data_IF_620820445534
#
_entry.id   IF_620820445534
#
_cell.length_a   1.000
_cell.length_b   1.000
_cell.length_c   1.000
_cell.angle_alpha   90.00
_cell.angle_beta   90.00
_cell.angle_gamma   90.00
#
_symmetry.space_group_name_H-M   'P 1'
#
loop_
_entity.id
_entity.type
_entity.pdbx_description
1 polymer ?
#
# COMPACT_ATOMS: atom_id res chain seq x y z
N UNK A 1 -5.30 -16.60 -1.45
CA UNK A 1 -6.43 -15.36 -2.03
C UNK A 1 -7.08 -15.73 -3.54
N UNK A 2 -8.15 -15.11 -3.34
CA UNK A 2 -8.72 -14.44 -4.60
C UNK A 2 -8.25 -13.34 -5.14
N UNK A 3 -8.08 -12.77 -6.27
CA UNK A 3 -7.45 -12.10 -7.04
C UNK A 3 -8.42 -10.25 -6.17
N UNK A 4 -9.84 -10.27 -6.24
CA UNK A 4 -10.83 -9.84 -5.89
C UNK A 4 -9.90 -9.14 -4.51
N UNK A 5 -9.85 -9.99 -3.44
CA UNK A 5 -9.24 -10.06 -1.91
C UNK A 5 -8.15 -9.21 -1.76
N UNK A 6 -7.15 -10.02 -3.25
CA UNK A 6 -5.56 -9.45 -2.98
C UNK A 6 -6.14 -8.10 -3.17
N UNK A 7 -6.88 -7.18 -4.42
CA UNK A 7 -7.03 -5.93 -5.04
C UNK A 7 -7.40 -4.80 -3.61
N UNK A 8 -8.30 -5.90 -2.70
CA UNK A 8 -8.48 -4.64 -1.27
C UNK A 8 -7.94 -4.69 -0.32
N UNK A 9 -7.10 -5.55 -0.24
CA UNK A 9 -5.88 -5.61 0.39
C UNK A 9 -4.94 -4.69 0.39
N UNK A 10 -4.33 -4.43 -0.92
CA UNK A 10 -3.58 -3.61 -1.67
C UNK A 10 -4.21 -2.16 -1.93
N UNK A 11 -5.66 -2.10 -1.51
CA UNK A 11 -6.30 -0.36 -1.39
C UNK A 11 -6.34 -0.41 0.11
N UNK A 12 -6.14 -1.07 0.61
CA UNK A 12 -5.84 -0.73 2.43
C UNK A 12 -4.83 -0.83 2.74
N UNK A 13 -3.56 -0.94 1.97
CA UNK A 13 -2.04 -0.53 2.15
C UNK A 13 -1.90 0.64 1.72
N UNK A 14 -2.39 0.99 0.55
CA UNK A 14 -1.94 2.24 -0.18
C UNK A 14 -2.53 3.13 0.82
N UNK A 15 -4.15 3.10 1.48
CA UNK A 15 -4.82 3.97 2.55
C UNK A 15 -3.88 4.70 3.78
N UNK A 16 -3.08 3.10 3.89
CA UNK A 16 -2.49 3.23 5.55
C UNK A 16 -1.46 4.14 5.13
N UNK A 17 -0.63 4.21 4.02
CA UNK A 17 0.22 5.04 3.57
C UNK A 17 -0.08 6.33 3.65
N UNK A 18 -0.93 6.86 3.22
CA UNK A 18 -1.90 7.82 3.47
C UNK A 18 -2.52 8.58 4.50
N UNK A 19 -2.94 7.57 5.59
CA UNK A 19 -3.25 7.71 7.07
C UNK A 19 -1.72 7.56 7.81
N UNK A 20 -0.29 7.81 7.10
CA UNK A 20 1.08 7.92 8.06
C UNK A 20 1.15 6.85 8.82
N UNK A 21 -0.08 5.20 8.46
CA UNK A 21 0.44 4.58 9.45
C UNK A 21 1.76 3.66 8.64
N UNK A 22 2.56 2.87 10.27
CA UNK A 22 3.88 2.74 9.58
C UNK A 22 3.40 0.75 9.58
N UNK A 23 4.40 0.48 8.50
CA UNK A 23 4.38 -1.02 8.18
C UNK A 23 4.06 -2.26 8.85
N UNK A 24 5.06 -1.62 10.43
CA UNK A 24 4.41 -2.87 11.32
C UNK A 24 3.12 -3.14 12.10
N UNK A 25 2.05 -1.91 11.54
CA UNK A 25 0.51 -1.82 11.74
C UNK A 25 -0.06 -2.76 10.65
N UNK A 26 0.33 -3.31 9.85
CA UNK A 26 0.04 -4.07 8.98
C UNK A 26 -1.01 -5.41 9.85
N UNK A 27 -2.16 -5.47 9.54
CA UNK A 27 -3.17 -5.79 10.47
C UNK A 27 -3.32 -7.76 10.24
N UNK A 28 -2.65 -8.22 8.70
CA UNK A 28 -3.15 -9.26 8.44
C UNK A 28 -1.72 -10.21 9.11
N UNK A 29 -2.04 -11.52 8.99
CA UNK A 29 -1.53 -12.46 9.81
C UNK A 29 -0.88 -13.19 8.72
N UNK A 30 -1.73 -13.91 7.38
CA UNK A 30 -1.23 -15.01 6.11
C UNK A 30 -0.44 -13.98 5.31
N UNK A 31 0.80 -14.42 4.71
CA UNK A 31 1.51 -13.75 4.25
C UNK A 31 1.45 -13.51 3.18
N UNK A 32 0.49 -13.79 2.20
CA UNK A 32 -0.21 -13.78 0.72
C UNK A 32 -0.82 -12.26 0.88
N UNK A 33 -1.71 -12.09 2.16
CA UNK A 33 -2.43 -10.81 2.80
C UNK A 33 -1.56 -9.69 3.35
N UNK A 34 -0.21 -10.17 4.05
CA UNK A 34 1.05 -9.12 3.92
C UNK A 34 1.47 -8.53 2.69
N UNK A 35 1.82 -9.33 2.00
CA UNK A 35 2.36 -9.06 0.63
C UNK A 35 1.78 -8.42 -0.21
N UNK A 36 0.25 -8.40 -0.03
CA UNK A 36 -0.66 -7.41 -0.89
C UNK A 36 -0.91 -6.07 -0.07
N UNK A 37 -0.95 -6.28 1.29
CA UNK A 37 -1.17 -5.12 1.96
C UNK A 37 0.36 -4.27 2.08
N UNK A 38 1.53 -4.53 1.74
CA UNK A 38 2.66 -3.79 1.60
C UNK A 38 3.09 -3.48 0.55
N UNK A 39 2.56 -4.54 -0.65
CA UNK A 39 2.74 -3.69 -2.33
C UNK A 39 1.80 -2.75 -2.48
N UNK A 40 0.96 -2.19 -1.89
CA UNK A 40 -0.24 -1.21 -1.90
C UNK A 40 0.23 0.01 -1.34
N UNK A 41 1.07 -0.26 -0.13
CA UNK A 41 1.88 0.92 0.62
C UNK A 41 2.83 0.97 -0.44
N UNK A 42 3.46 0.56 -0.41
CA UNK A 42 4.97 0.85 -1.15
C UNK A 42 4.37 1.69 -2.83
N UNK A 43 3.58 1.09 -3.34
CA UNK A 43 3.00 1.78 -4.66
C UNK A 43 2.29 2.88 -4.24
N UNK A 44 1.82 3.75 -3.43
CA UNK A 44 1.14 4.71 -3.23
C UNK A 44 2.19 5.63 -2.81
N UNK A 45 3.68 5.21 -1.82
CA UNK A 45 4.47 5.98 -1.87
C UNK A 45 5.29 6.44 -2.79
N UNK A 46 5.69 5.15 -4.18
CA UNK A 46 6.07 5.60 -5.13
C UNK A 46 5.15 6.76 -6.02
N UNK A 47 3.81 6.79 -6.16
CA UNK A 47 3.18 7.25 -6.47
C UNK A 47 2.72 8.95 -6.19
N UNK A 48 3.27 9.56 -4.98
CA UNK A 48 2.95 10.36 -4.34
C UNK A 48 4.65 11.04 -4.61
N UNK A 49 5.18 10.47 -4.86
CA UNK A 49 6.93 10.77 -5.14
C UNK A 49 7.02 11.00 -6.56
N UNK A 50 6.67 10.28 -7.42
CA UNK A 50 6.17 10.16 -8.83
C UNK A 50 5.43 11.76 -9.20
N UNK A 51 4.35 12.18 -8.11
CA UNK A 51 3.71 13.14 -8.46
C UNK A 51 4.19 14.43 -7.95
N UNK A 52 5.31 14.51 -6.65
CA UNK A 52 6.32 15.28 -6.35
C UNK A 52 6.60 15.75 -7.20
N UNK A 53 7.54 15.09 -7.35
CA UNK A 53 8.45 15.30 -8.57
C UNK A 53 8.58 16.00 -9.48
N UNK A 54 7.33 15.28 -9.94
CA UNK A 54 6.69 16.00 -11.64
C UNK A 54 5.98 17.45 -11.21
N UNK A 55 5.70 18.21 -10.44
CA UNK A 55 5.19 19.60 -9.72
C UNK A 55 6.61 19.86 -9.63
N UNK A 56 8.17 19.50 -9.70
CA UNK A 56 9.20 20.60 -9.43
C UNK A 56 9.88 21.11 -10.52
N UNK A 57 9.28 20.54 -11.89
CA UNK A 57 9.96 20.85 -13.02
C UNK A 57 8.97 22.00 -13.58
#
# INVERSE_FOLDING_TARGET
MDGKTYNLIMEQGARAYYENLPYDQNPHTDDESKAAWVEGWQWAAHNERKNTTRSVQ
#
